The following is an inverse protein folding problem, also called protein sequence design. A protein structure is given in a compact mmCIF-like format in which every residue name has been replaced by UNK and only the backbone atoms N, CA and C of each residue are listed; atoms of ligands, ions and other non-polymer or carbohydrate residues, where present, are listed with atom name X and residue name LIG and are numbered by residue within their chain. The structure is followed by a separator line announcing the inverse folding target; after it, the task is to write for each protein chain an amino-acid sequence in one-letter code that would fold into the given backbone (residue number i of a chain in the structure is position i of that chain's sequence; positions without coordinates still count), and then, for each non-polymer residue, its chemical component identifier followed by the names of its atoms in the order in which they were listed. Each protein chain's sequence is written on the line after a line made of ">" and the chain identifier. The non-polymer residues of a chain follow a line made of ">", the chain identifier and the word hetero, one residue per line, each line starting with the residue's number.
data_IF_675223063051
#
_entry.id   IF_675223063051
#
_cell.length_a   1.000
_cell.length_b   1.000
_cell.length_c   1.000
_cell.angle_alpha   90.00
_cell.angle_beta   90.00
_cell.angle_gamma   90.00
#
_symmetry.space_group_name_H-M   'P 1'
#
loop_
_entity.id
_entity.type
_entity.pdbx_description
1 polymer ?
#
# COMPACT_ATOMS: atom_id res chain seq x y z
N UNK A 1 45.31 -24.07 -0.37
CA UNK A 1 44.54 -22.77 0.57
C UNK A 1 43.22 -22.09 0.10
N UNK A 2 42.76 -22.57 -1.38
CA UNK A 2 41.72 -22.15 -1.79
C UNK A 2 40.22 -22.81 -0.92
N UNK A 3 40.26 -24.12 -0.59
CA UNK A 3 39.27 -24.61 0.22
C UNK A 3 38.73 -24.05 1.15
N UNK A 4 39.75 -23.40 2.14
CA UNK A 4 39.36 -22.43 3.06
C UNK A 4 38.58 -21.43 3.17
N UNK A 5 38.93 -20.54 2.07
CA UNK A 5 38.44 -19.53 1.74
C UNK A 5 36.77 -19.77 1.45
N UNK A 6 36.58 -20.74 0.43
CA UNK A 6 35.11 -21.29 0.02
C UNK A 6 34.27 -20.92 1.22
N UNK A 7 34.54 -22.12 2.05
CA UNK A 7 33.87 -22.06 3.21
C UNK A 7 33.53 -20.88 4.36
N UNK A 8 34.84 -19.97 4.50
CA UNK A 8 34.09 -18.91 5.27
C UNK A 8 33.21 -17.84 4.37
N UNK A 9 33.10 -17.67 3.25
CA UNK A 9 31.94 -17.08 2.05
C UNK A 9 30.90 -17.41 2.13
N UNK A 10 30.81 -18.90 2.49
CA UNK A 10 29.21 -19.64 2.28
C UNK A 10 28.52 -19.25 3.88
N UNK A 11 29.51 -19.40 4.84
CA UNK A 11 29.03 -19.18 6.18
C UNK A 11 28.09 -17.11 6.72
N UNK A 12 28.96 -16.41 5.52
CA UNK A 12 28.96 -15.17 5.95
C UNK A 12 27.73 -14.91 5.03
N UNK A 13 26.82 -15.65 3.79
CA UNK A 13 26.20 -15.86 2.78
C UNK A 13 24.55 -16.27 4.16
N UNK A 14 24.82 -16.83 4.66
CA UNK A 14 24.23 -17.53 5.74
C UNK A 14 23.16 -16.63 6.91
N UNK A 15 24.36 -15.99 7.02
CA UNK A 15 24.25 -15.01 8.77
C UNK A 15 23.35 -13.67 8.12
N UNK A 16 23.78 -12.98 6.96
CA UNK A 16 23.27 -12.20 6.03
C UNK A 16 21.72 -12.21 6.00
N UNK A 17 21.22 -13.80 5.42
CA UNK A 17 19.66 -13.88 5.38
C UNK A 17 18.86 -14.67 6.42
N UNK A 18 19.49 -14.09 7.71
CA UNK A 18 18.60 -14.19 8.64
C UNK A 18 18.71 -12.91 8.98
N UNK A 19 19.44 -11.92 9.00
CA UNK A 19 19.21 -11.03 9.27
C UNK A 19 17.56 -9.58 8.31
N UNK A 20 17.67 -10.23 7.11
CA UNK A 20 16.67 -10.00 6.32
C UNK A 20 15.27 -10.43 6.43
N UNK A 21 15.27 -10.95 8.17
CA UNK A 21 13.72 -11.31 8.07
C UNK A 21 12.78 -9.85 7.54
N UNK A 22 12.46 -9.83 6.64
CA UNK A 22 11.79 -8.99 5.75
C UNK A 22 9.94 -9.46 6.34
N UNK A 23 9.45 -9.55 7.20
CA UNK A 23 7.96 -9.29 7.86
C UNK A 23 7.32 -9.35 6.38
N UNK A 24 6.85 -10.60 6.13
CA UNK A 24 5.74 -10.20 4.64
C UNK A 24 4.67 -9.42 5.57
N UNK A 25 4.63 -8.13 4.77
CA UNK A 25 3.51 -7.05 5.44
C UNK A 25 2.50 -8.09 4.96
N UNK A 26 1.77 -8.01 6.05
CA UNK A 26 -0.04 -8.30 6.26
C UNK A 26 -0.43 -7.93 5.14
N UNK A 27 -1.75 -9.46 4.59
CA UNK A 27 -2.00 -8.85 2.81
C UNK A 27 -2.74 -7.73 3.33
N UNK A 28 -3.39 -7.21 4.07
CA UNK A 28 -4.49 -5.82 3.91
C UNK A 28 -2.95 -4.52 3.48
N UNK A 29 -2.31 -4.39 4.32
CA UNK A 29 -1.12 -3.40 4.43
C UNK A 29 -0.40 -3.75 2.74
N UNK A 30 -0.42 -4.62 2.06
CA UNK A 30 -0.21 -4.61 0.92
C UNK A 30 -0.91 -4.03 -0.24
N UNK A 31 -1.85 -4.84 -0.09
CA UNK A 31 -3.63 -4.35 -0.78
C UNK A 31 -3.38 -2.69 -0.62
N UNK A 32 -3.82 -2.24 0.59
CA UNK A 32 -3.39 -0.50 1.30
C UNK A 32 -2.80 0.18 -0.01
N UNK A 33 -1.92 -0.37 0.61
CA UNK A 33 -0.27 0.89 -0.36
C UNK A 33 -0.63 0.54 -1.47
N UNK A 34 -0.88 -0.60 -2.56
CA UNK A 34 -1.65 -0.60 -3.97
C UNK A 34 -2.41 0.69 -4.37
N UNK A 35 -3.82 0.49 -3.37
CA UNK A 35 -4.38 1.88 -3.95
C UNK A 35 -4.56 3.17 -3.29
N UNK A 36 -3.81 3.13 -1.99
CA UNK A 36 -3.51 4.37 -1.65
C UNK A 36 -2.26 5.01 -2.86
N UNK A 37 -1.26 4.12 -3.39
CA UNK A 37 0.02 4.25 -4.24
C UNK A 37 -0.88 4.81 -5.73
N UNK A 38 -1.87 4.37 -5.92
CA UNK A 38 -2.85 4.31 -6.83
C UNK A 38 -3.57 5.76 -6.93
N UNK A 39 -4.16 6.18 -6.03
CA UNK A 39 -4.47 7.40 -5.48
C UNK A 39 -3.77 8.58 -5.71
N UNK A 40 -2.01 8.41 -5.13
CA UNK A 40 -1.04 9.57 -5.55
C UNK A 40 -0.78 9.70 -7.28
N UNK A 41 -0.84 8.41 -7.37
CA UNK A 41 -0.46 8.43 -9.51
C UNK A 41 -1.08 9.16 -9.64
N UNK A 42 -2.75 9.59 -8.83
CA UNK A 42 -3.92 10.37 -10.07
C UNK A 42 -4.15 11.71 -9.25
N UNK A 43 -2.99 12.00 -8.28
CA UNK A 43 -2.86 13.49 -8.24
C UNK A 43 -4.58 13.74 -7.47
N UNK A 44 -5.04 12.66 -6.69
CA UNK A 44 -6.20 12.78 -5.56
C UNK A 44 -6.03 13.64 -5.01
N UNK A 45 -5.17 14.08 -4.04
CA UNK A 45 -4.30 15.52 -3.60
C UNK A 45 -5.33 16.75 -3.68
N UNK A 46 -5.64 16.84 -5.37
CA UNK A 46 -5.86 17.92 -5.64
C UNK A 46 -7.21 17.84 -5.48
N UNK A 47 -8.12 17.10 -5.03
CA UNK A 47 -9.52 16.86 -5.43
C UNK A 47 -10.05 16.85 -3.66
N UNK A 48 -9.28 16.84 -2.72
CA UNK A 48 -9.75 16.96 -1.26
C UNK A 48 -10.46 18.02 -1.19
N UNK A 49 -10.51 19.21 -1.73
CA UNK A 49 -11.50 20.28 -1.72
C UNK A 49 -12.59 20.30 -2.39
N UNK A 50 -12.38 19.39 -2.96
CA UNK A 50 -14.17 19.35 -3.69
C UNK A 50 -14.86 17.65 -3.63
N UNK A 51 -15.18 17.33 -2.76
CA UNK A 51 -15.74 16.21 -2.54
C UNK A 51 -16.40 15.23 -3.29
N UNK A 52 -17.03 16.05 -4.16
CA UNK A 52 -17.46 15.31 -4.99
C UNK A 52 -16.95 14.53 -6.71
N UNK A 53 -15.57 15.01 -6.56
CA UNK A 53 -14.63 14.76 -7.44
C UNK A 53 -13.72 13.92 -6.40
N UNK A 54 -13.43 13.84 -5.45
CA UNK A 54 -13.05 12.52 -4.67
C UNK A 54 -13.95 11.33 -4.18
N UNK A 55 -14.99 11.70 -3.92
CA UNK A 55 -16.05 10.52 -4.05
C UNK A 55 -15.63 10.32 -5.46
N UNK A 56 -16.27 10.72 -6.47
CA UNK A 56 -15.94 10.37 -7.77
C UNK A 56 -14.66 9.35 -8.07
N UNK A 57 -13.43 9.73 -7.73
CA UNK A 57 -12.30 9.26 -8.13
C UNK A 57 -12.49 7.69 -7.45
N UNK A 58 -12.87 7.58 -6.18
CA UNK A 58 -12.54 6.40 -5.41
C UNK A 58 -14.09 5.79 -5.88
N UNK A 59 -14.95 6.08 -6.49
CA UNK A 59 -16.36 4.80 -7.17
C UNK A 59 -15.64 4.46 -8.56
N UNK A 60 -15.20 5.61 -9.21
CA UNK A 60 -14.76 4.96 -10.78
C UNK A 60 -13.69 3.58 -10.53
N UNK A 61 -12.64 4.17 -9.61
CA UNK A 61 -11.38 3.72 -9.39
C UNK A 61 -11.84 2.08 -9.04
N UNK A 62 -12.48 2.17 -7.54
CA UNK A 62 -12.83 0.77 -6.67
C UNK A 62 -13.31 -0.06 -7.93
N UNK A 63 -14.42 0.38 -8.85
CA UNK A 63 -15.38 -0.53 -9.93
C UNK A 63 -14.44 -0.66 -10.62
N UNK A 64 -13.60 0.24 -11.51
CA UNK A 64 -12.80 -0.09 -12.22
C UNK A 64 -12.02 -1.67 -11.81
N UNK A 65 -11.03 -1.99 -10.86
CA UNK A 65 -10.84 -2.27 -10.07
C UNK A 65 -11.59 -3.85 -10.07
N UNK A 66 -12.54 -3.69 -9.23
CA UNK A 66 -13.31 -4.96 -9.09
C UNK A 66 -14.28 -5.52 -10.80
N UNK A 67 -14.01 -4.97 -11.74
CA UNK A 67 -14.63 -5.45 -12.88
C UNK A 67 -13.55 -5.62 -14.07
N UNK A 68 -12.81 -5.10 -13.66
CA UNK A 68 -11.33 -5.55 -14.63
C UNK A 68 -9.96 -6.34 -14.35
N UNK A 69 -9.59 -5.99 -13.14
CA UNK A 69 -8.56 -6.46 -12.52
C UNK A 69 -8.55 -7.82 -11.89
N UNK A 70 -9.51 -7.30 -10.02
CA UNK A 70 -9.40 -8.35 -9.29
C UNK A 70 -10.83 -8.06 -8.65
N UNK A 71 -12.25 -8.48 -8.57
CA UNK A 71 -13.10 -8.73 -8.08
C UNK A 71 -12.73 -8.13 -6.21
N UNK A 72 -11.89 -9.08 -5.62
CA UNK A 72 -11.85 -8.96 -4.29
C UNK A 72 -11.18 -7.53 -3.94
N UNK A 73 -10.16 -7.21 -4.69
CA UNK A 73 -9.44 -5.91 -4.37
C UNK A 73 -10.16 -4.86 -4.81
N UNK A 74 -11.51 -5.08 -5.79
CA UNK A 74 -12.21 -3.62 -5.80
C UNK A 74 -13.22 -3.83 -4.59
N UNK A 75 -13.92 -4.74 -4.17
CA UNK A 75 -14.81 -4.49 -2.87
C UNK A 75 -13.40 -4.37 -1.38
N UNK A 76 -12.23 -4.31 -1.81
CA UNK A 76 -11.34 -3.93 -0.59
C UNK A 76 -11.51 -2.48 -0.93
N UNK A 77 -10.90 -1.82 -1.81
CA UNK A 77 -10.96 -0.51 -2.30
C UNK A 77 -12.51 0.12 -1.78
N UNK A 78 -13.77 -0.55 -1.85
CA UNK A 78 -14.85 0.11 -1.22
C UNK A 78 -14.76 0.19 -0.13
N UNK A 79 -14.39 -1.24 0.65
CA UNK A 79 -14.42 -0.86 2.20
C UNK A 79 -13.86 -0.32 2.27
N UNK A 80 -12.19 0.00 2.05
CA UNK A 80 -11.40 0.80 3.10
C UNK A 80 -11.38 2.55 2.46
N UNK A 81 -12.02 2.87 1.29
CA UNK A 81 -12.76 4.12 1.21
C UNK A 81 -14.18 4.58 2.49
N UNK A 82 -15.00 3.60 2.33
CA UNK A 82 -16.32 3.75 2.78
C UNK A 82 -16.21 3.99 4.25
N UNK A 83 -15.15 3.18 5.22
CA UNK A 83 -14.92 2.75 6.49
C UNK A 83 -14.16 4.48 6.64
N UNK A 84 -13.36 4.73 6.02
CA UNK A 84 -11.64 5.50 6.19
C UNK A 84 -12.24 6.96 5.88
N UNK A 85 -13.53 7.36 4.81
CA UNK A 85 -13.42 8.19 4.26
C UNK A 85 -12.84 9.80 4.53
N UNK A 86 -13.14 10.31 5.86
CA UNK A 86 -13.23 11.10 6.73
C UNK A 86 -11.72 11.59 6.74
N UNK A 87 -10.83 10.33 7.37
CA UNK A 87 -9.23 10.11 7.80
C UNK A 87 -8.59 10.13 6.63
N UNK A 88 -9.20 9.34 5.30
CA UNK A 88 -8.69 9.61 4.18
C UNK A 88 -8.48 11.07 3.25
N UNK A 89 -9.50 11.89 3.72
CA UNK A 89 -9.75 13.32 3.43
C UNK A 89 -8.32 14.02 4.09
N UNK A 90 -8.40 13.76 5.01
CA UNK A 90 -7.69 14.73 5.98
C UNK A 90 -6.06 13.96 5.77
N UNK A 91 -5.68 12.86 5.74
CA UNK A 91 -4.47 12.25 5.03
C UNK A 91 -3.63 12.73 3.60
N UNK A 92 -4.74 12.84 2.78
CA UNK A 92 -4.74 13.80 1.39
C UNK A 92 -4.29 15.40 1.61
N UNK A 93 -5.12 15.80 2.22
CA UNK A 93 -5.37 16.94 2.44
C UNK A 93 -3.76 17.86 2.90
N UNK A 94 -3.39 16.74 4.19
CA UNK A 94 -2.16 16.85 4.83
C UNK A 94 -0.81 16.17 4.25
N UNK A 95 -1.08 15.73 2.58
CA UNK A 95 -0.32 15.51 1.82
C UNK A 95 0.79 13.89 2.33
N UNK A 96 0.01 13.40 3.34
CA UNK A 96 0.72 12.32 4.17
C UNK A 96 1.34 10.87 3.39
N UNK A 97 2.55 10.09 3.45
CA UNK A 97 3.14 9.59 2.20
C UNK A 97 2.03 8.31 2.16
N UNK A 98 1.78 7.82 1.18
CA UNK A 98 1.16 6.61 0.99
C UNK A 98 1.05 5.38 2.11
N UNK A 99 2.46 5.35 2.21
CA UNK A 99 2.86 4.16 3.13
C UNK A 99 2.46 4.31 4.54
N UNK A 100 2.53 5.56 5.33
CA UNK A 100 2.04 5.77 6.81
C UNK A 100 0.54 6.02 6.61
N UNK A 101 -0.01 6.51 5.21
CA UNK A 101 -1.43 6.31 5.23
C UNK A 101 -2.26 5.24 5.54
N UNK A 102 -1.59 4.13 5.10
CA UNK A 102 -2.22 2.88 5.67
C UNK A 102 -1.31 2.26 6.75
N UNK A 103 -0.43 2.75 7.81
CA UNK A 103 -0.60 2.48 8.91
C UNK A 103 -1.43 3.22 9.81
N UNK A 104 -1.60 4.56 9.43
CA UNK A 104 -2.56 5.05 10.02
C UNK A 104 -4.27 4.63 10.08
N UNK A 105 -4.28 3.72 8.90
CA UNK A 105 -5.59 3.67 8.43
C UNK A 105 -5.66 2.01 9.23
N UNK A 106 -4.90 1.70 10.36
CA UNK A 106 -4.49 0.62 10.94
C UNK A 106 -4.03 -0.85 9.48
N UNK A 107 -4.25 -0.69 8.73
CA UNK A 107 -4.05 -1.59 7.47
C UNK A 107 -2.42 -2.60 7.55
N UNK A 108 -1.43 -1.54 8.10
CA UNK A 108 -0.69 -1.83 8.62
C UNK A 108 -0.47 -1.52 9.82
#
# INVERSE_FOLDING_TARGET
>A
MLIRALLTMLVLLFAFSLLYSASADHPSCVLCKQIIGAAYAHDVQNYVNDVTKFEKYWSEECTFLRMQIDPALGNYCFWLYRTNQAELMKEFFERIPAANICSNLKQC
#
